data_IF_849634331219
#
_entry.id   IF_849634331219
#
_cell.length_a   1.000
_cell.length_b   1.000
_cell.length_c   1.000
_cell.angle_alpha   90.00
_cell.angle_beta   90.00
_cell.angle_gamma   90.00
#
_symmetry.space_group_name_H-M   'P 1'
#
loop_
_entity.id
_entity.type
_entity.pdbx_description
1 polymer ?
#
# COMPACT_ATOMS: atom_id res chain seq x y z
N UNK A 1 36.47 -2.48 22.68
CA UNK A 1 36.13 -1.45 21.71
C UNK A 1 35.50 -1.71 20.50
N UNK A 2 35.83 -2.41 19.29
CA UNK A 2 36.07 -3.08 18.28
C UNK A 2 34.01 -3.17 18.32
N UNK A 3 33.64 -4.40 19.45
CA UNK A 3 32.48 -5.03 19.55
C UNK A 3 31.36 -3.54 19.81
N UNK A 4 32.07 -2.96 20.57
CA UNK A 4 30.61 -1.94 20.95
C UNK A 4 30.56 -0.76 19.91
N UNK A 5 31.64 -0.19 18.95
CA UNK A 5 31.29 0.16 18.06
C UNK A 5 30.23 -1.07 16.68
N UNK A 6 30.56 -2.22 16.68
CA UNK A 6 29.67 -2.98 16.01
C UNK A 6 28.36 -2.87 16.23
N UNK A 7 27.66 -3.00 17.54
CA UNK A 7 26.74 -2.70 18.62
C UNK A 7 26.21 -1.32 18.18
N UNK A 8 27.18 -0.62 18.08
CA UNK A 8 26.16 1.45 18.27
C UNK A 8 25.91 1.70 16.77
N UNK A 9 26.75 0.80 15.85
CA UNK A 9 26.41 1.33 14.44
C UNK A 9 25.09 0.27 14.21
N UNK A 10 24.68 -0.82 14.49
CA UNK A 10 23.92 -1.85 14.57
C UNK A 10 22.31 -1.28 15.13
N UNK A 11 22.27 -0.67 16.15
CA UNK A 11 21.28 -0.02 16.84
C UNK A 11 21.12 1.08 16.19
N UNK A 12 22.00 2.47 15.83
CA UNK A 12 21.73 3.62 15.40
C UNK A 12 21.12 3.15 13.46
N UNK A 13 22.10 2.34 12.64
CA UNK A 13 21.15 1.91 11.39
C UNK A 13 20.18 1.40 11.63
N UNK A 14 19.67 0.42 12.42
CA UNK A 14 18.13 0.09 12.92
C UNK A 14 17.18 0.71 12.95
N UNK A 15 17.77 1.93 14.25
CA UNK A 15 16.30 2.79 14.59
C UNK A 15 16.20 3.97 13.08
N UNK A 16 17.31 4.38 12.90
CA UNK A 16 17.39 5.10 11.34
C UNK A 16 16.70 4.81 10.33
N UNK A 17 16.87 3.78 9.88
CA UNK A 17 16.45 2.67 8.59
C UNK A 17 14.52 2.58 9.83
N UNK A 18 14.20 1.99 10.47
CA UNK A 18 12.66 1.92 11.03
C UNK A 18 12.53 3.39 11.11
N UNK A 19 13.11 3.90 11.29
CA UNK A 19 11.74 5.52 11.58
C UNK A 19 11.90 6.15 10.15
N UNK A 20 13.00 6.20 9.13
CA UNK A 20 12.66 6.55 7.87
C UNK A 20 11.10 5.60 7.15
N UNK A 21 11.53 4.60 7.37
CA UNK A 21 10.15 3.66 6.61
C UNK A 21 9.11 3.99 7.03
N UNK A 22 8.56 4.04 8.56
CA UNK A 22 7.52 5.00 9.02
C UNK A 22 7.03 5.88 8.60
N UNK A 23 8.17 7.03 8.53
CA UNK A 23 8.17 8.49 7.77
C UNK A 23 7.20 8.48 6.79
N UNK A 24 8.28 7.47 5.53
CA UNK A 24 7.75 7.50 4.39
C UNK A 24 6.46 6.52 3.96
N UNK A 25 6.32 5.87 5.32
CA UNK A 25 4.58 5.16 5.11
C UNK A 25 3.61 5.81 5.71
N UNK A 26 3.98 6.99 6.36
CA UNK A 26 2.92 8.23 6.83
C UNK A 26 2.71 9.50 5.90
N UNK A 27 3.48 9.89 5.22
CA UNK A 27 3.62 10.71 4.65
C UNK A 27 3.08 10.01 2.87
N UNK A 28 3.13 9.22 2.52
CA UNK A 28 2.69 8.49 1.22
C UNK A 28 1.47 9.43 0.98
N UNK A 29 1.00 9.90 -0.27
CA UNK A 29 -0.55 10.32 -0.09
C UNK A 29 -1.22 9.34 -0.09
N UNK A 30 -2.62 9.49 0.22
CA UNK A 30 -3.65 8.49 -0.37
C UNK A 30 -4.21 9.13 -1.79
N UNK A 31 -4.54 7.58 -2.17
CA UNK A 31 -5.40 7.88 -3.87
C UNK A 31 -6.52 8.42 -3.22
N UNK A 32 -7.28 8.82 -4.85
CA UNK A 32 -8.68 9.05 -4.78
C UNK A 32 -8.87 8.42 -6.17
N UNK A 33 -10.54 7.92 -5.76
CA UNK A 33 -10.86 6.92 -6.34
C UNK A 33 -11.03 8.13 -8.24
N UNK A 34 -10.90 7.32 -9.22
CA UNK A 34 -10.82 7.98 -10.67
C UNK A 34 -11.97 8.40 -11.33
N UNK A 35 -12.76 7.29 -10.75
CA UNK A 35 -14.84 7.52 -11.33
C UNK A 35 -15.13 8.39 -10.20
N UNK A 36 -15.44 8.55 -8.66
CA UNK A 36 -16.07 9.46 -7.46
C UNK A 36 -15.75 10.22 -7.17
N UNK A 37 -14.07 10.46 -6.87
CA UNK A 37 -13.15 11.25 -6.56
C UNK A 37 -13.42 11.16 -4.56
N UNK A 38 -14.16 10.03 -4.54
CA UNK A 38 -14.01 9.56 -3.37
C UNK A 38 -12.30 8.68 -2.74
N UNK A 39 -11.58 9.47 -1.28
CA UNK A 39 -10.38 9.03 -1.04
C UNK A 39 -10.59 7.44 -0.39
N UNK A 40 -9.37 6.69 -1.20
CA UNK A 40 -9.35 5.49 -0.55
C UNK A 40 -8.33 5.21 0.01
N UNK A 41 -8.85 4.11 1.25
CA UNK A 41 -8.65 3.83 2.59
C UNK A 41 -6.97 3.57 2.37
N UNK A 42 -6.35 3.97 3.35
CA UNK A 42 -4.82 3.63 3.70
C UNK A 42 -4.51 1.94 3.72
N UNK A 43 -5.63 1.69 4.90
CA UNK A 43 -5.34 0.27 4.87
C UNK A 43 -6.08 -0.36 3.90
N UNK A 44 -5.53 -0.94 2.99
CA UNK A 44 -5.88 -1.76 1.82
C UNK A 44 -6.75 -3.12 2.54
N UNK A 45 -7.96 -3.96 2.11
CA UNK A 45 -8.48 -4.78 2.48
C UNK A 45 -8.91 -5.10 0.74
N UNK A 46 -8.24 -6.81 0.40
CA UNK A 46 -8.72 -7.39 -0.87
C UNK A 46 -9.67 -7.86 -0.86
N UNK A 47 -10.72 -7.43 -1.80
CA UNK A 47 -11.86 -8.33 -2.01
C UNK A 47 -11.91 -9.33 -3.27
N UNK A 48 -10.67 -9.76 -3.84
CA UNK A 48 -10.92 -11.12 -4.50
C UNK A 48 -9.25 -11.17 -4.65
N UNK A 49 -8.76 -12.13 -5.53
CA UNK A 49 -7.50 -12.88 -5.12
C UNK A 49 -6.66 -11.88 -6.52
N UNK A 50 -7.15 -11.38 -7.14
CA UNK A 50 -6.05 -10.11 -8.22
C UNK A 50 -5.59 -9.09 -7.34
N UNK A 51 -6.73 -8.37 -6.50
CA UNK A 51 -6.13 -7.26 -5.41
C UNK A 51 -5.19 -7.87 -4.55
N UNK A 52 -5.57 -9.12 -3.60
CA UNK A 52 -4.32 -9.37 -2.85
C UNK A 52 -2.86 -9.77 -3.32
N UNK A 53 -2.99 -10.01 -4.54
CA UNK A 53 -1.45 -10.52 -5.23
C UNK A 53 -1.25 -9.54 -6.39
N UNK A 54 -1.92 -8.17 -6.64
CA UNK A 54 -1.34 -7.39 -7.49
C UNK A 54 -1.56 -6.02 -6.64
N UNK A 55 -2.67 -5.95 -5.83
CA UNK A 55 -2.86 -5.12 -5.20
C UNK A 55 -3.74 -4.33 -6.07
N UNK A 56 -4.06 -2.79 -5.05
CA UNK A 56 -5.11 -2.05 -5.43
C UNK A 56 -6.27 -1.60 -4.51
N UNK A 57 -7.50 -1.03 -5.23
CA UNK A 57 -8.39 -0.68 -3.64
C UNK A 57 -9.64 -1.45 -4.74
N UNK A 58 -10.44 -1.93 -3.82
CA UNK A 58 -11.98 -1.24 -4.03
C UNK A 58 -12.63 -0.37 -3.66
N UNK A 59 -13.21 0.25 -4.23
CA UNK A 59 -14.00 1.93 -3.62
C UNK A 59 -14.98 1.46 -3.20
N UNK A 60 -15.09 1.97 -1.77
CA UNK A 60 -16.45 2.17 -0.95
C UNK A 60 -17.16 2.46 -1.13
N UNK A 61 -17.53 3.93 -1.58
CA UNK A 61 -18.22 5.11 -2.03
C UNK A 61 -19.34 4.01 -3.51
N UNK A 62 -18.56 3.90 -4.65
CA UNK A 62 -18.95 3.12 -6.04
C UNK A 62 -18.23 1.57 -6.46
N UNK A 63 -18.11 1.64 -5.40
CA UNK A 63 -17.70 -0.03 -6.19
C UNK A 63 -16.98 -0.05 -7.07
N UNK A 64 -15.67 0.66 -7.57
CA UNK A 64 -14.77 1.17 -8.70
C UNK A 64 -13.36 0.08 -7.90
N UNK A 65 -13.39 -1.19 -8.83
CA UNK A 65 -11.54 -1.49 -9.26
C UNK A 65 -10.82 -0.57 -9.66
N UNK A 66 -9.81 -0.53 -8.63
CA UNK A 66 -8.84 0.48 -9.38
C UNK A 66 -7.68 0.00 -8.96
N UNK A 67 -6.56 0.03 -9.78
CA UNK A 67 -5.47 -0.80 -9.49
C UNK A 67 -4.44 0.05 -8.64
N UNK A 68 -3.06 -0.86 -8.34
CA UNK A 68 -2.34 -0.22 -7.40
C UNK A 68 -1.63 1.49 -8.12
N UNK A 69 -1.05 1.60 -9.23
CA UNK A 69 -1.16 2.66 -9.57
C UNK A 69 -2.26 3.85 -9.82
N UNK A 70 -3.47 3.73 -9.16
CA UNK A 70 -4.36 4.32 -9.51
C UNK A 70 -5.68 4.85 -10.25
N UNK A 71 -5.12 4.07 -11.39
CA UNK A 71 -5.89 3.62 -12.93
C UNK A 71 -7.26 3.01 -12.24
N UNK A 72 -8.36 3.17 -13.42
CA UNK A 72 -10.07 2.22 -13.28
C UNK A 72 -9.25 0.90 -13.91
N UNK A 73 -10.06 0.18 -13.22
CA UNK A 73 -9.87 -0.80 -13.83
C UNK A 73 -11.06 -1.53 -14.63
N UNK A 74 -11.12 -1.41 -16.35
CA UNK A 74 -12.30 -1.86 -16.79
C UNK A 74 -12.48 -3.75 -16.55
N UNK A 75 -13.67 -3.85 -16.24
CA UNK A 75 -14.13 -4.98 -16.34
C UNK A 75 -13.24 -6.07 -17.13
N UNK A 76 -12.30 -6.69 -16.68
CA UNK A 76 -11.38 -8.18 -17.38
C UNK A 76 -11.19 -8.57 -17.15
N UNK A 77 -11.65 -10.35 -17.80
CA UNK A 77 -11.53 -11.36 -17.01
C UNK A 77 -11.53 -11.79 -15.90
N UNK A 78 -11.46 -11.68 -15.17
CA UNK A 78 -11.74 -12.55 -13.24
C UNK A 78 -13.06 -12.69 -12.66
N UNK A 79 -13.83 -12.31 -13.44
CA UNK A 79 -15.13 -11.94 -12.85
C UNK A 79 -15.95 -13.08 -12.40
N UNK A 80 -14.98 -14.43 -12.53
CA UNK A 80 -16.00 -15.44 -11.58
C UNK A 80 -14.62 -16.97 -11.30
N UNK A 81 -13.51 -17.03 -10.51
CA UNK A 81 -13.62 -18.34 -9.90
C UNK A 81 -12.86 -17.81 -8.70
N UNK A 82 -13.68 -18.62 -7.32
CA UNK A 82 -13.57 -19.11 -6.05
C UNK A 82 -14.28 -17.86 -5.03
#
# INVERSE_FOLDING_TARGET
>A
MFMYAVLAFAVVGGIAGGAAVLVVAFLLPRKSCPKCKTLLPRFRKPSNAREAMLGGWHCPACGARVARDGSLLSSGPDDGLA
#
